data_IF_817364650331
#
_entry.id   IF_817364650331
#
_cell.length_a   1.000
_cell.length_b   1.000
_cell.length_c   1.000
_cell.angle_alpha   90.00
_cell.angle_beta   90.00
_cell.angle_gamma   90.00
#
_symmetry.space_group_name_H-M   'P 1'
#
loop_
_entity.id
_entity.type
_entity.pdbx_description
1 polymer ?
#
# COMPACT_ATOMS: atom_id res chain seq x y z
N UNK A 1 -11.45 34.31 13.83
CA UNK A 1 -12.21 32.93 14.37
C UNK A 1 -13.24 32.69 13.58
N UNK A 2 -13.08 31.67 13.15
CA UNK A 2 -13.76 31.08 12.48
C UNK A 2 -14.05 29.30 13.23
N UNK A 3 -15.19 29.21 13.66
CA UNK A 3 -15.86 28.11 14.31
C UNK A 3 -16.23 26.77 13.43
N UNK A 4 -14.98 26.54 12.79
CA UNK A 4 -15.64 25.74 11.27
C UNK A 4 -15.28 24.27 12.01
N UNK A 5 -16.29 24.13 13.29
CA UNK A 5 -16.60 22.33 13.76
C UNK A 5 -16.63 21.78 12.39
N UNK A 6 -17.34 22.03 11.74
CA UNK A 6 -18.45 21.47 10.51
C UNK A 6 -16.89 20.92 9.06
N UNK A 7 -17.14 19.78 8.77
CA UNK A 7 -16.40 18.90 7.77
C UNK A 7 -16.62 19.57 6.50
N UNK A 8 -15.49 19.73 5.85
CA UNK A 8 -15.68 20.45 4.41
C UNK A 8 -16.07 19.30 3.62
N UNK A 9 -16.44 19.91 2.33
CA UNK A 9 -17.07 18.80 1.09
C UNK A 9 -16.04 18.13 0.50
N UNK A 10 -14.73 18.61 1.09
CA UNK A 10 -13.45 18.21 0.44
C UNK A 10 -13.11 16.93 1.37
N UNK A 11 -13.17 17.32 2.73
CA UNK A 11 -12.66 16.55 3.54
C UNK A 11 -13.97 15.22 3.80
N UNK A 12 -15.22 15.10 3.44
CA UNK A 12 -16.58 14.59 3.58
C UNK A 12 -15.52 13.83 2.45
N UNK A 13 -15.36 13.89 0.95
CA UNK A 13 -14.81 13.21 0.79
C UNK A 13 -13.93 11.99 0.70
N UNK A 14 -12.85 12.55 1.18
CA UNK A 14 -11.14 12.02 1.55
C UNK A 14 -12.02 10.78 3.00
N UNK A 15 -13.03 11.22 3.79
CA UNK A 15 -13.30 9.96 4.90
C UNK A 15 -14.39 9.36 4.07
N UNK A 16 -14.70 9.23 3.07
CA UNK A 16 -15.75 8.15 1.96
C UNK A 16 -13.93 7.31 1.54
N UNK A 17 -13.70 8.14 1.07
CA UNK A 17 -12.51 7.30 0.58
C UNK A 17 -11.42 6.05 1.35
N UNK A 18 -11.19 6.43 2.51
CA UNK A 18 -10.71 5.92 3.83
C UNK A 18 -11.21 4.86 4.68
N UNK A 19 -12.42 5.47 4.73
CA UNK A 19 -12.98 5.32 5.71
C UNK A 19 -14.64 3.89 4.96
N UNK A 20 -15.11 3.19 5.85
CA UNK A 20 -16.49 2.37 5.83
C UNK A 20 -17.12 2.68 6.82
N UNK A 21 -18.35 2.09 7.22
CA UNK A 21 -19.19 2.52 8.72
C UNK A 21 -19.43 1.30 8.50
N UNK A 22 -19.26 0.54 9.69
CA UNK A 22 -19.76 -1.17 10.51
C UNK A 22 -20.56 -0.46 11.15
N UNK A 23 -20.94 0.22 12.20
CA UNK A 23 -21.77 0.20 13.09
C UNK A 23 -21.86 1.84 13.55
N UNK A 24 -22.34 2.55 14.50
CA UNK A 24 -22.39 4.22 15.29
C UNK A 24 -20.63 4.28 15.62
N UNK A 25 -20.76 3.21 16.49
CA UNK A 25 -19.28 3.67 17.08
C UNK A 25 -18.17 2.98 16.43
N UNK A 26 -18.23 2.31 15.38
CA UNK A 26 -17.20 1.48 14.80
C UNK A 26 -17.30 2.09 12.72
N UNK A 27 -15.77 2.73 13.29
CA UNK A 27 -15.16 2.09 11.58
C UNK A 27 -14.23 1.68 11.03
N UNK A 28 -14.10 1.06 9.79
CA UNK A 28 -13.57 0.30 9.07
C UNK A 28 -12.62 0.94 8.63
N UNK A 29 -11.07 0.98 8.55
CA UNK A 29 -10.23 1.71 7.68
C UNK A 29 -9.17 0.85 6.67
N UNK A 30 -9.35 1.33 5.76
CA UNK A 30 -9.04 0.73 4.11
C UNK A 30 -7.88 0.96 4.34
N UNK A 31 -7.08 -0.03 4.14
CA UNK A 31 -5.60 0.12 3.99
C UNK A 31 -5.01 -0.29 2.24
N UNK A 32 -4.42 0.80 1.89
CA UNK A 32 -4.09 1.23 0.76
C UNK A 32 -2.40 1.50 0.87
N UNK A 33 -1.51 0.27 0.43
CA UNK A 33 -0.55 0.54 0.98
C UNK A 33 0.39 -0.26 -0.63
N UNK A 34 -0.39 -0.51 -1.77
CA UNK A 34 0.59 -0.88 -2.86
C UNK A 34 0.74 0.09 -3.93
N UNK A 35 0.22 1.57 -3.53
CA UNK A 35 0.39 2.37 -4.91
C UNK A 35 1.48 2.81 -5.06
N UNK A 36 2.46 3.13 -4.43
CA UNK A 36 4.21 3.33 -4.45
C UNK A 36 4.22 2.36 -5.08
N UNK A 37 4.36 1.20 -4.71
CA UNK A 37 5.21 0.01 -5.23
C UNK A 37 4.66 -0.13 -6.78
N UNK A 38 3.38 0.30 -7.34
CA UNK A 38 2.51 -0.42 -8.40
C UNK A 38 2.77 0.91 -9.41
N UNK A 39 2.70 2.11 -9.18
CA UNK A 39 3.05 3.19 -9.77
C UNK A 39 4.22 2.84 -10.44
N UNK A 40 5.65 2.74 -9.64
CA UNK A 40 7.04 2.70 -9.92
C UNK A 40 7.14 1.22 -10.62
N UNK A 41 6.34 0.32 -10.64
CA UNK A 41 6.40 -0.93 -11.24
C UNK A 41 5.90 -0.66 -12.69
N UNK A 42 4.72 0.22 -12.68
CA UNK A 42 3.77 0.85 -13.90
C UNK A 42 5.15 1.53 -14.90
N UNK A 43 5.68 2.72 -14.11
CA UNK A 43 6.67 3.89 -14.95
C UNK A 43 7.98 2.65 -15.58
N UNK A 44 8.20 1.97 -14.04
CA UNK A 44 9.55 1.55 -14.72
C UNK A 44 9.50 0.50 -15.27
N UNK A 45 8.80 -0.69 -15.36
CA UNK A 45 8.52 -1.89 -16.33
C UNK A 45 7.47 -2.00 -17.33
N UNK A 46 6.02 -1.80 -16.94
CA UNK A 46 5.23 -1.62 -17.94
C UNK A 46 5.25 -1.19 -19.02
N UNK A 47 5.48 0.27 -18.86
CA UNK A 47 5.11 1.65 -19.47
C UNK A 47 6.16 1.79 -20.61
N UNK A 48 7.58 1.36 -20.30
CA UNK A 48 9.04 1.01 -21.38
C UNK A 48 8.61 -0.20 -22.27
N UNK A 49 8.16 -1.33 -21.35
CA UNK A 49 7.61 -2.77 -22.28
C UNK A 49 6.73 -2.37 -23.36
N UNK A 50 5.79 -1.63 -22.90
CA UNK A 50 4.77 -1.49 -24.10
C UNK A 50 5.21 -0.76 -25.11
N UNK A 51 6.01 0.05 -24.69
CA UNK A 51 6.57 1.23 -25.84
C UNK A 51 7.05 0.45 -26.82
N UNK A 52 8.47 -0.44 -26.03
CA UNK A 52 9.54 -1.50 -27.17
C UNK A 52 8.50 -2.81 -27.89
N UNK A 53 7.45 -3.01 -27.34
CA UNK A 53 6.94 -4.21 -27.74
C UNK A 53 5.66 -4.00 -28.56
N UNK A 54 5.28 -2.88 -28.24
CA UNK A 54 3.90 -2.63 -29.25
C UNK A 54 4.31 -1.28 -30.13
N UNK A 55 4.72 0.04 -29.87
CA UNK A 55 4.89 1.17 -30.41
C UNK A 55 5.81 1.19 -31.30
N UNK A 56 7.68 0.55 -30.59
CA UNK A 56 8.76 1.21 -31.54
C UNK A 56 8.50 -0.31 -32.49
N UNK A 57 8.59 0.63 -33.96
CA UNK A 57 8.56 -0.59 -35.06
C UNK A 57 9.03 -1.98 -35.30
N UNK A 58 10.54 -1.86 -35.10
CA UNK A 58 11.93 -3.18 -35.15
C UNK A 58 11.19 -4.01 -34.36
N UNK A 59 11.18 -3.54 -32.95
CA UNK A 59 11.08 -4.29 -31.73
C UNK A 59 9.56 -5.19 -31.26
N UNK A 60 8.71 -4.25 -31.82
CA UNK A 60 7.20 -4.66 -32.00
C UNK A 60 7.15 -5.52 -33.11
N UNK A 61 7.57 -5.57 -34.34
CA UNK A 61 7.87 -6.83 -35.22
C UNK A 61 8.22 -8.21 -34.68
N UNK A 62 9.60 -7.78 -33.92
CA UNK A 62 10.30 -8.93 -33.33
C UNK A 62 9.32 -9.84 -32.37
N UNK A 63 8.53 -9.02 -31.65
CA UNK A 63 7.87 -9.19 -30.04
C UNK A 63 6.47 -9.90 -30.83
N UNK A 64 5.69 -9.56 -31.86
CA UNK A 64 4.86 -10.25 -32.76
C UNK A 64 5.21 -11.35 -33.34
N UNK A 65 6.63 -12.00 -34.22
CA UNK A 65 7.09 -12.50 -34.80
C UNK A 65 7.22 -13.96 -33.91
N UNK A 66 8.21 -13.75 -32.65
CA UNK A 66 8.15 -14.56 -31.15
C UNK A 66 7.08 -14.86 -30.83
N UNK A 67 5.49 -14.09 -30.56
CA UNK A 67 4.93 -14.83 -30.69
C UNK A 67 3.78 -15.72 -31.43
N UNK A 68 3.64 -15.47 -32.97
CA UNK A 68 3.24 -16.06 -33.93
C UNK A 68 4.49 -17.24 -33.93
N UNK A 69 5.46 -17.71 -34.01
CA UNK A 69 5.88 -18.35 -34.15
C UNK A 69 5.70 -19.81 -32.93
N UNK A 70 5.55 -18.79 -31.79
CA UNK A 70 5.47 -20.01 -30.48
C UNK A 70 4.06 -20.43 -30.46
N UNK A 71 2.99 -20.01 -31.09
CA UNK A 71 1.82 -20.04 -30.78
C UNK A 71 1.62 -20.85 -32.27
N UNK A 72 1.98 -20.79 -33.18
CA UNK A 72 1.38 -21.05 -34.91
C UNK A 72 2.66 -21.40 -35.58
N UNK A 73 3.78 -22.00 -35.15
CA UNK A 73 5.06 -22.45 -35.79
C UNK A 73 4.80 -22.70 -37.44
N UNK A 74 4.07 -24.09 -37.18
CA UNK A 74 4.22 -24.12 -38.67
C UNK A 74 3.70 -23.29 -39.84
N UNK A 75 2.52 -22.57 -39.42
CA UNK A 75 2.02 -21.45 -40.09
C UNK A 75 3.13 -20.24 -40.06
N UNK A 76 3.63 -20.27 -39.59
CA UNK A 76 5.01 -19.09 -39.60
C UNK A 76 5.60 -19.74 -40.32
N UNK A 77 6.65 -20.95 -40.42
CA UNK A 77 7.21 -21.59 -41.14
C UNK A 77 6.69 -22.06 -43.01
N UNK A 78 5.59 -21.98 -43.37
CA UNK A 78 4.51 -22.35 -44.45
C UNK A 78 5.18 -21.05 -44.84
N UNK A 79 4.66 -19.91 -44.20
CA UNK A 79 4.39 -18.76 -44.76
C UNK A 79 6.15 -18.32 -44.98
N UNK A 80 7.41 -18.35 -44.72
CA UNK A 80 8.57 -18.32 -44.86
C UNK A 80 8.90 -19.21 -46.09
N UNK A 81 8.39 -20.26 -46.08
CA UNK A 81 8.64 -21.27 -47.68
C UNK A 81 7.94 -20.58 -48.75
N UNK A 82 6.71 -20.16 -48.48
CA UNK A 82 6.00 -19.68 -49.72
C UNK A 82 7.02 -18.43 -50.44
N UNK A 83 7.14 -17.30 -49.36
CA UNK A 83 8.39 -16.55 -49.90
C UNK A 83 9.36 -17.09 -50.80
N UNK A 84 10.27 -18.46 -50.81
CA UNK A 84 11.36 -18.68 -51.60
C UNK A 84 11.08 -19.58 -52.11
N UNK A 85 10.05 -20.22 -52.65
CA UNK A 85 9.22 -21.48 -53.38
C UNK A 85 10.07 -20.80 -55.25
N UNK A 86 10.72 -21.57 -55.41
CA UNK A 86 10.77 -21.98 -56.98
C UNK A 86 9.96 -21.28 -57.96
N UNK A 87 10.77 -20.27 -58.88
CA UNK A 87 9.35 -20.51 -59.92
C UNK A 87 9.42 -21.34 -61.02
N UNK A 88 10.36 -22.07 -60.84
CA UNK A 88 10.58 -23.77 -62.11
C UNK A 88 10.50 -24.57 -60.93
N UNK A 89 10.06 -24.65 -59.92
CA UNK A 89 9.61 -25.91 -59.12
C UNK A 89 9.02 -25.62 -58.25
N UNK A 90 7.19 -25.79 -58.13
CA UNK A 90 6.55 -25.35 -56.78
C UNK A 90 7.20 -25.77 -55.60
N UNK A 91 7.42 -27.18 -55.71
CA UNK A 91 7.29 -28.18 -54.36
C UNK A 91 9.23 -27.85 -54.06
N UNK A 92 9.79 -26.80 -54.32
CA UNK A 92 11.28 -26.50 -53.78
C UNK A 92 11.59 -25.00 -53.86
N UNK A 93 12.68 -24.92 -52.69
CA UNK A 93 12.67 -23.77 -52.67
C UNK A 93 13.66 -23.17 -54.01
N UNK A 94 14.10 -22.04 -54.00
CA UNK A 94 15.49 -21.09 -54.39
C UNK A 94 16.67 -21.80 -54.26
N UNK A 95 16.77 -22.30 -53.34
CA UNK A 95 18.10 -23.29 -52.87
C UNK A 95 17.88 -24.87 -53.42
N UNK A 96 17.50 -25.15 -53.76
CA UNK A 96 16.69 -26.94 -53.91
C UNK A 96 16.76 -27.58 -53.19
N UNK A 97 16.05 -26.82 -51.85
CA UNK A 97 15.91 -27.70 -50.76
C UNK A 97 14.07 -27.99 -50.79
N UNK A 98 13.40 -29.34 -50.19
CA UNK A 98 12.14 -29.86 -50.30
C UNK A 98 11.59 -28.73 -49.05
N UNK A 99 10.36 -28.66 -49.11
CA UNK A 99 9.81 -28.03 -47.93
C UNK A 99 10.16 -28.29 -46.25
N UNK A 100 9.97 -29.83 -46.63
CA UNK A 100 10.53 -29.89 -44.94
C UNK A 100 11.78 -29.56 -44.72
N UNK A 101 12.68 -30.17 -45.74
CA UNK A 101 14.28 -29.83 -45.50
C UNK A 101 14.92 -28.34 -44.86
N UNK A 102 13.60 -27.29 -45.77
CA UNK A 102 14.07 -26.10 -45.45
C UNK A 102 13.66 -25.95 -44.19
N UNK A 103 12.18 -25.71 -43.74
CA UNK A 103 11.73 -25.84 -42.35
C UNK A 103 12.74 -26.36 -41.16
N UNK A 104 13.19 -27.33 -41.30
CA UNK A 104 13.86 -27.87 -40.42
C UNK A 104 15.15 -27.45 -40.05
N UNK A 105 15.75 -26.95 -41.59
CA UNK A 105 17.05 -26.36 -41.80
C UNK A 105 16.70 -24.71 -41.31
N UNK A 106 15.69 -24.31 -40.97
CA UNK A 106 15.07 -22.85 -40.59
C UNK A 106 14.89 -22.70 -38.92
N UNK A 107 14.32 -23.96 -38.60
CA UNK A 107 14.04 -24.60 -37.26
C UNK A 107 15.71 -24.64 -36.71
N UNK A 108 16.43 -25.31 -36.72
CA UNK A 108 17.95 -25.20 -36.53
C UNK A 108 18.80 -24.11 -36.41
N UNK A 109 18.19 -23.47 -37.86
CA UNK A 109 19.18 -21.59 -37.48
C UNK A 109 18.89 -20.72 -36.18
N UNK A 110 17.47 -20.68 -36.14
CA UNK A 110 17.22 -20.23 -35.12
C UNK A 110 17.33 -20.83 -33.81
N UNK A 111 17.30 -22.12 -33.30
CA UNK A 111 17.76 -22.90 -31.62
C UNK A 111 19.40 -22.32 -31.74
N UNK A 112 20.06 -22.14 -33.08
CA UNK A 112 21.41 -22.22 -33.06
C UNK A 112 21.77 -20.57 -32.88
N UNK A 113 21.04 -19.39 -32.96
CA UNK A 113 21.06 -18.11 -32.85
C UNK A 113 20.56 -17.84 -31.16
N UNK A 114 20.01 -19.37 -30.60
CA UNK A 114 19.61 -18.92 -29.16
C UNK A 114 18.32 -18.50 -28.82
N UNK A 115 17.37 -18.82 -30.05
CA UNK A 115 16.03 -18.87 -30.01
C UNK A 115 15.35 -20.02 -29.54
N UNK A 116 14.36 -19.67 -28.74
CA UNK A 116 13.49 -20.74 -27.97
C UNK A 116 12.19 -20.81 -28.17
N UNK A 117 11.36 -21.89 -28.77
CA UNK A 117 9.72 -21.96 -29.31
C UNK A 117 9.48 -21.28 -27.73
N UNK A 118 9.68 -21.46 -27.01
CA UNK A 118 8.79 -20.35 -25.57
C UNK A 118 9.35 -18.74 -25.64
N UNK A 119 9.76 -18.26 -26.30
CA UNK A 119 9.84 -17.35 -25.96
C UNK A 119 9.09 -16.23 -26.35
N UNK A 120 8.34 -16.56 -27.75
CA UNK A 120 6.58 -15.47 -27.13
C UNK A 120 6.13 -16.28 -26.27
N UNK A 121 5.64 -17.29 -25.75
CA UNK A 121 5.43 -17.85 -24.21
C UNK A 121 5.68 -16.85 -23.00
N UNK A 122 7.18 -16.77 -22.92
CA UNK A 122 8.05 -15.85 -21.83
C UNK A 122 7.53 -14.56 -21.70
N UNK A 123 7.76 -14.26 -23.57
CA UNK A 123 7.39 -12.48 -23.72
C UNK A 123 5.80 -12.04 -23.10
N UNK A 124 4.49 -13.01 -23.41
CA UNK A 124 3.49 -12.76 -22.97
C UNK A 124 3.35 -13.16 -21.44
N UNK A 125 4.09 -14.22 -20.51
CA UNK A 125 3.77 -14.90 -19.36
C UNK A 125 4.40 -13.26 -18.32
N UNK A 126 5.60 -12.66 -18.71
CA UNK A 126 5.80 -12.08 -17.83
C UNK A 126 5.09 -10.52 -17.65
N UNK A 127 3.91 -10.27 -18.67
CA UNK A 127 2.80 -9.49 -18.86
C UNK A 127 1.91 -9.95 -17.74
N UNK A 128 1.66 -11.20 -18.10
CA UNK A 128 0.00 -11.61 -17.07
C UNK A 128 1.07 -11.88 -15.56
N UNK A 129 2.25 -12.05 -15.49
CA UNK A 129 2.80 -12.08 -13.69
C UNK A 129 2.87 -10.61 -13.95
N UNK A 130 3.23 -9.90 -14.22
CA UNK A 130 3.35 -8.48 -13.61
C UNK A 130 1.94 -7.52 -13.80
N UNK A 131 1.04 -7.81 -14.14
CA UNK A 131 -0.21 -7.40 -14.08
C UNK A 131 -0.96 -7.87 -12.68
N UNK A 132 -0.58 -9.44 -12.52
CA UNK A 132 -0.63 -10.43 -11.37
C UNK A 132 -0.08 -9.44 -10.32
N UNK A 133 0.94 -9.14 -10.01
CA UNK A 133 1.31 -9.03 -9.46
C UNK A 133 0.82 -7.53 -8.63
N UNK A 134 0.62 -6.59 -9.71
CA UNK A 134 0.29 -5.24 -9.73
C UNK A 134 -1.69 -5.31 -8.63
N UNK A 135 -2.51 -6.19 -10.04
CA UNK A 135 -3.35 -6.45 -9.53
C UNK A 135 -4.03 -7.53 -7.92
N UNK A 136 -2.46 -7.87 -7.64
CA UNK A 136 -3.20 -8.45 -6.44
C UNK A 136 -3.63 -8.05 -5.10
N UNK A 137 -4.62 -8.31 -4.59
CA UNK A 137 -5.18 -7.83 -3.42
C UNK A 137 -4.44 -7.42 -2.11
N UNK A 138 -4.70 -6.42 -1.61
CA UNK A 138 -4.09 -6.24 -0.62
C UNK A 138 -4.90 -6.65 1.21
N UNK A 139 -4.31 -7.02 1.96
CA UNK A 139 -4.88 -7.87 2.84
C UNK A 139 -5.05 -7.50 3.92
N UNK A 140 -5.38 -6.24 3.97
CA UNK A 140 -5.74 -5.79 4.96
C UNK A 140 -6.49 -4.65 5.34
N UNK A 141 -7.60 -4.91 6.73
CA UNK A 141 -8.17 -3.78 6.86
C UNK A 141 -8.53 -3.41 8.83
N UNK A 142 -8.59 -2.53 9.55
CA UNK A 142 -8.33 -1.81 10.47
C UNK A 142 -9.50 -1.82 10.79
N UNK A 143 -10.07 -1.96 11.95
CA UNK A 143 -11.39 -1.46 12.81
C UNK A 143 -10.94 -0.40 14.13
N UNK A 144 -11.57 0.69 14.39
CA UNK A 144 -11.52 1.44 14.95
C UNK A 144 -12.92 1.39 15.92
N UNK A 145 -13.07 1.15 17.05
CA UNK A 145 -14.02 1.04 17.69
C UNK A 145 -14.21 2.00 19.13
N UNK A 146 -14.77 2.94 18.83
CA UNK A 146 -15.11 4.29 20.15
C UNK A 146 -15.56 3.62 20.90
N UNK A 147 -16.63 3.28 21.33
CA UNK A 147 -17.42 2.65 22.51
C UNK A 147 -16.09 1.95 23.52
N UNK A 148 -15.53 1.05 22.83
CA UNK A 148 -14.67 -0.32 24.09
C UNK A 148 -13.40 0.76 23.85
N UNK A 149 -13.09 1.53 23.19
CA UNK A 149 -12.00 2.07 22.80
C UNK A 149 -10.64 1.72 22.09
N UNK A 150 -10.79 0.51 21.46
CA UNK A 150 -10.13 -0.29 21.17
C UNK A 150 -9.71 -0.26 19.51
N UNK A 151 -8.44 -0.87 19.01
CA UNK A 151 -8.30 -0.63 17.54
C UNK A 151 -7.53 -1.86 16.93
N UNK A 152 -8.36 -2.74 16.19
CA UNK A 152 -7.81 -3.87 16.12
C UNK A 152 -7.91 -4.50 14.72
N UNK A 153 -7.59 -5.44 14.26
CA UNK A 153 -6.93 -6.20 12.75
C UNK A 153 -7.22 -7.85 12.71
N UNK A 154 -7.38 -8.10 11.69
CA UNK A 154 -6.89 -9.76 11.33
C UNK A 154 -5.96 -9.88 10.47
N UNK A 155 -5.04 -11.18 10.63
CA UNK A 155 -3.87 -10.42 9.49
C UNK A 155 -3.16 -11.85 9.68
N UNK A 156 -2.51 -12.70 8.70
CA UNK A 156 -1.93 -13.98 8.59
C UNK A 156 -2.62 -15.06 9.69
N UNK A 157 -3.43 -14.62 9.79
CA UNK A 157 -4.48 -16.30 10.75
C UNK A 157 -4.40 -15.58 11.79
N UNK A 158 -4.23 -14.17 12.16
CA UNK A 158 -3.60 -13.56 13.89
C UNK A 158 -4.72 -12.47 14.19
N UNK A 159 -4.86 -12.29 15.28
CA UNK A 159 -5.63 -11.35 15.81
C UNK A 159 -4.85 -10.37 16.69
N UNK A 160 -4.92 -9.27 16.53
CA UNK A 160 -4.08 -8.04 17.07
C UNK A 160 -5.21 -7.10 17.44
N UNK A 161 -5.26 -6.43 18.75
CA UNK A 161 -5.50 -5.65 19.51
C UNK A 161 -4.81 -4.48 20.01
N UNK A 162 -5.26 -3.24 20.46
CA UNK A 162 -4.62 -2.27 20.74
C UNK A 162 -5.64 -1.86 21.55
N UNK A 163 -5.60 -1.51 23.27
CA UNK A 163 -7.12 -0.49 24.00
C UNK A 163 -5.59 0.62 24.08
N UNK A 164 -6.62 1.90 24.20
CA UNK A 164 -6.49 3.28 23.59
C UNK A 164 -6.15 3.48 25.29
N UNK A 165 -7.05 2.72 26.45
CA UNK A 165 -6.89 3.18 27.86
C UNK A 165 -5.66 2.66 27.97
N UNK A 166 -4.76 2.40 27.42
CA UNK A 166 -3.75 1.73 27.97
C UNK A 166 -2.28 2.17 27.67
N UNK A 167 -2.63 3.23 26.77
CA UNK A 167 -1.44 4.26 25.83
C UNK A 167 -0.79 4.67 27.58
N UNK A 168 0.65 4.56 27.50
CA UNK A 168 1.38 5.61 28.28
C UNK A 168 1.31 7.30 27.96
N UNK A 169 1.60 7.49 26.39
CA UNK A 169 1.57 8.04 25.42
C UNK A 169 0.18 8.77 24.64
N UNK A 170 -0.22 9.83 24.14
CA UNK A 170 -0.69 10.49 23.61
C UNK A 170 -1.42 9.76 22.66
N UNK A 171 -2.61 9.40 21.76
CA UNK A 171 -3.16 8.72 20.92
C UNK A 171 -2.45 9.18 19.23
N UNK A 172 -2.57 10.52 19.19
CA UNK A 172 -1.78 10.87 18.31
C UNK A 172 -0.35 10.71 17.74
N UNK A 173 0.51 10.40 19.19
CA UNK A 173 1.75 9.30 19.00
C UNK A 173 1.65 8.37 18.67
N UNK A 174 0.89 7.74 18.31
CA UNK A 174 0.48 6.13 17.98
C UNK A 174 0.74 6.21 16.26
N UNK A 175 -0.07 7.66 15.89
CA UNK A 175 0.04 7.61 14.52
C UNK A 175 0.80 7.96 13.66
N UNK A 176 2.14 7.72 13.42
CA UNK A 176 3.57 8.19 12.46
C UNK A 176 2.37 9.04 11.64
N UNK A 177 2.78 10.10 11.11
CA UNK A 177 2.58 11.00 9.77
C UNK A 177 4.04 10.75 9.11
N UNK A 178 4.08 10.49 7.88
CA UNK A 178 5.05 10.31 7.21
C UNK A 178 5.36 11.67 5.94
N UNK A 179 4.39 12.16 5.73
CA UNK A 179 3.82 12.69 4.71
C UNK A 179 3.15 12.13 3.64
N UNK A 180 4.08 10.69 3.01
CA UNK A 180 3.68 9.77 2.18
C UNK A 180 2.32 9.03 2.64
N UNK A 181 2.25 8.93 4.19
CA UNK A 181 1.64 7.99 4.51
C UNK A 181 1.58 8.11 6.03
N UNK A 182 0.63 7.36 6.66
CA UNK A 182 0.43 7.38 7.93
C UNK A 182 0.64 5.74 8.41
N UNK A 183 1.98 5.85 9.61
CA UNK A 183 1.74 4.22 10.03
C UNK A 183 1.75 4.10 11.47
N UNK A 184 1.19 3.02 12.21
CA UNK A 184 0.92 2.45 13.54
C UNK A 184 1.31 1.32 13.61
N UNK A 185 1.34 0.94 14.86
CA UNK A 185 1.65 -0.86 15.06
C UNK A 185 0.91 -0.84 16.17
N UNK A 186 -0.03 -2.20 15.99
CA UNK A 186 -0.48 -2.69 16.75
C UNK A 186 0.06 -3.87 17.89
N UNK A 187 0.30 -4.40 19.15
CA UNK A 187 0.34 -5.22 20.13
C UNK A 187 -0.03 -6.45 19.62
N UNK A 188 0.81 -7.27 19.79
CA UNK A 188 1.94 -7.45 20.94
C UNK A 188 3.10 -7.16 19.97
N UNK A 189 4.00 -6.14 19.78
CA UNK A 189 5.28 -5.43 19.31
C UNK A 189 6.43 -7.23 19.18
N UNK A 190 6.39 -7.26 18.12
CA UNK A 190 7.23 -8.28 17.61
C UNK A 190 8.64 -7.74 17.00
N UNK A 191 10.04 -7.82 17.02
CA UNK A 191 11.07 -7.79 16.18
C UNK A 191 11.20 -8.78 15.50
N UNK A 192 10.33 -9.26 14.44
CA UNK A 192 10.55 -10.54 13.40
C UNK A 192 11.60 -10.30 12.93
N UNK A 193 12.48 -11.30 12.47
CA UNK A 193 13.77 -12.07 11.53
C UNK A 193 14.73 -11.47 11.58
N UNK A 194 16.01 -12.22 10.78
CA UNK A 194 17.04 -11.05 10.70
C UNK A 194 16.91 -10.66 9.52
N UNK A 195 16.59 -11.18 8.66
CA UNK A 195 16.20 -10.55 7.16
C UNK A 195 15.54 -8.96 6.91
N UNK A 196 14.68 -9.30 7.54
CA UNK A 196 13.35 -8.15 7.21
C UNK A 196 12.90 -7.59 8.38
N UNK A 197 14.18 -7.14 9.36
CA UNK A 197 14.67 -6.47 10.24
C UNK A 197 13.70 -5.22 9.75
N UNK A 198 13.92 -3.98 8.93
CA UNK A 198 13.49 -2.85 8.69
C UNK A 198 11.70 -2.79 8.38
N UNK A 199 11.29 -3.83 8.39
CA UNK A 199 9.78 -3.51 8.09
C UNK A 199 9.49 -5.05 9.09
N UNK A 200 8.84 -4.48 10.38
CA UNK A 200 8.01 -5.44 11.11
C UNK A 200 6.68 -6.05 10.33
N UNK A 201 6.73 -7.36 9.82
CA UNK A 201 6.13 -8.06 8.82
C UNK A 201 5.17 -8.88 10.25
N UNK A 202 3.55 -8.24 10.06
CA UNK A 202 2.73 -8.58 11.28
C UNK A 202 1.76 -7.56 11.14
N UNK A 203 1.43 -7.12 12.69
CA UNK A 203 0.89 -6.07 12.87
C UNK A 203 1.08 -4.52 12.84
N UNK A 204 2.24 -3.91 12.37
CA UNK A 204 2.00 -2.78 11.50
C UNK A 204 0.99 -2.60 10.43
N UNK A 205 0.37 -1.34 10.22
CA UNK A 205 -0.52 -0.64 9.76
C UNK A 205 0.11 0.35 9.04
N UNK A 206 0.58 0.31 7.41
CA UNK A 206 1.21 1.42 6.81
C UNK A 206 -0.24 1.87 5.84
N UNK A 207 -0.99 3.19 5.78
CA UNK A 207 -1.92 3.20 4.88
C UNK A 207 -1.61 5.03 4.38
N UNK A 208 -1.72 4.51 2.91
CA UNK A 208 -1.33 5.75 2.02
C UNK A 208 -1.35 5.07 0.38
N UNK A 209 -2.07 6.37 0.12
CA UNK A 209 -3.17 6.37 -1.24
C UNK A 209 -2.40 7.50 -2.22
N UNK A 210 -3.40 7.66 -3.21
CA UNK A 210 -2.72 8.23 -4.50
C UNK A 210 -3.04 9.76 -4.36
N UNK A 211 -3.45 9.90 -2.54
CA UNK A 211 -3.29 11.26 -2.27
C UNK A 211 -2.33 12.08 -1.09
N UNK A 212 -1.27 10.98 -1.15
CA UNK A 212 -0.82 10.88 0.21
C UNK A 212 0.95 10.79 -0.66
N UNK A 213 0.67 9.39 -1.41
CA UNK A 213 2.20 9.41 -1.88
C UNK A 213 2.71 9.98 -2.78
N UNK A 214 1.47 10.66 -3.84
CA UNK A 214 1.87 11.45 -5.30
C UNK A 214 2.42 12.42 -4.90
N UNK A 215 2.26 13.10 -3.75
CA UNK A 215 3.19 14.49 -3.30
C UNK A 215 4.21 13.98 -2.68
N UNK A 216 4.67 12.94 -2.02
CA UNK A 216 5.68 12.42 -1.38
C UNK A 216 6.81 11.95 -2.54
N UNK A 217 6.07 11.36 -3.87
CA UNK A 217 7.38 11.15 -4.57
C UNK A 217 7.64 12.12 -5.78
N UNK A 218 6.41 13.25 -5.90
CA UNK A 218 6.20 15.14 -6.14
C UNK A 218 7.82 15.81 -5.46
N UNK A 219 7.92 15.54 -4.09
CA UNK A 219 8.72 16.25 -3.17
C UNK A 219 9.62 15.83 -3.45
N UNK A 220 10.39 14.05 -2.90
CA UNK A 220 11.11 13.68 -3.37
C UNK A 220 11.62 13.18 -4.61
N UNK A 221 11.29 12.62 -5.59
CA UNK A 221 11.77 12.21 -6.30
C UNK A 221 11.62 12.95 -7.65
N UNK A 222 10.87 14.01 -7.85
CA UNK A 222 10.30 15.03 -8.72
C UNK A 222 10.76 16.73 -8.31
N UNK A 223 11.49 16.63 -6.92
CA UNK A 223 12.12 17.74 -6.30
C UNK A 223 11.07 18.80 -6.24
N UNK A 224 9.33 18.62 -6.49
CA UNK A 224 8.56 19.88 -6.22
C UNK A 224 8.44 20.47 -4.96
N UNK A 225 9.21 21.59 -4.38
CA UNK A 225 9.06 21.99 -3.52
C UNK A 225 7.52 22.16 -2.50
N UNK A 226 7.82 22.26 -1.61
CA UNK A 226 6.56 21.93 -0.89
C UNK A 226 5.32 20.96 -1.06
N UNK A 227 5.76 20.32 -2.13
CA UNK A 227 4.28 19.07 -2.54
C UNK A 227 4.14 17.86 -1.04
N UNK A 228 4.59 17.77 -0.23
CA UNK A 228 4.77 17.06 0.88
C UNK A 228 3.55 17.65 1.59
N UNK A 229 3.31 19.57 1.50
CA UNK A 229 2.24 19.84 2.35
C UNK A 229 1.10 19.99 1.72
N UNK A 230 0.66 19.17 0.73
CA UNK A 230 -0.72 18.73 0.46
C UNK A 230 -1.01 17.62 0.49
N UNK A 231 0.06 16.71 0.62
CA UNK A 231 -0.85 15.15 1.29
C UNK A 231 -1.79 15.15 2.41
N UNK A 232 -2.79 14.47 2.03
CA UNK A 232 -4.15 14.23 3.13
C UNK A 232 -3.52 13.47 4.10
N UNK A 233 -2.34 13.20 4.63
CA UNK A 233 -1.98 12.10 6.01
C UNK A 233 -2.54 13.25 6.83
N UNK A 234 -2.15 13.79 7.25
CA UNK A 234 -2.11 15.29 8.44
C UNK A 234 -4.18 14.80 8.66
N UNK A 235 -5.00 15.33 7.69
CA UNK A 235 -6.04 15.07 7.80
C UNK A 235 -6.91 13.63 8.31
N UNK A 236 -5.88 12.32 7.29
CA UNK A 236 -6.53 11.16 8.09
C UNK A 236 -6.31 10.67 9.51
N UNK A 237 -4.86 11.54 9.53
CA UNK A 237 -4.67 11.19 11.29
C UNK A 237 -5.72 12.15 12.12
N UNK A 238 -5.98 13.11 11.61
CA UNK A 238 -7.08 13.97 12.49
C UNK A 238 -8.27 12.96 12.63
N UNK A 239 -8.89 12.95 11.82
CA UNK A 239 -9.92 11.94 11.93
C UNK A 239 -10.30 11.28 12.38
N UNK A 240 -8.58 9.87 12.15
CA UNK A 240 -8.80 8.90 13.65
C UNK A 240 -9.12 9.60 14.91
N UNK A 241 -8.26 10.59 15.27
CA UNK A 241 -7.74 10.86 16.74
C UNK A 241 -9.65 11.12 16.70
N UNK A 242 -9.38 12.49 15.96
CA UNK A 242 -11.41 12.77 16.35
C UNK A 242 -12.35 11.69 16.53
N UNK A 243 -12.24 10.61 15.76
CA UNK A 243 -13.12 9.36 15.73
C UNK A 243 -13.09 9.03 17.15
N UNK A 244 -11.77 8.76 17.11
CA UNK A 244 -11.61 7.66 19.36
C UNK A 244 -11.81 8.85 20.05
N UNK A 245 -12.22 9.85 20.16
CA UNK A 245 -12.12 10.96 21.12
C UNK A 245 -13.68 10.84 21.72
N UNK A 246 -13.82 10.48 23.19
CA UNK A 246 -15.27 10.58 23.37
C UNK A 246 -15.59 12.07 24.02
N UNK A 247 -14.65 12.90 23.88
CA UNK A 247 -15.12 14.49 24.01
C UNK A 247 -15.48 15.27 23.08
N UNK A 248 -14.87 14.69 21.81
CA UNK A 248 -15.34 15.12 20.40
C UNK A 248 -16.74 15.66 20.61
N UNK A 249 -17.36 17.03 19.62
CA UNK A 249 -18.44 17.71 19.75
C UNK A 249 -19.57 16.68 18.91
N UNK A 250 -20.00 16.42 19.23
CA UNK A 250 -21.38 15.17 19.00
C UNK A 250 -21.79 16.12 17.48
N UNK A 251 -21.38 17.41 17.25
CA UNK A 251 -22.23 17.54 15.69
C UNK A 251 -21.01 17.04 15.13
N UNK A 252 -19.58 17.09 14.86
CA UNK A 252 -18.58 16.77 14.27
C UNK A 252 -18.75 15.13 14.30
N UNK A 253 -18.99 14.28 15.33
CA UNK A 253 -19.18 12.99 15.18
C UNK A 253 -19.87 12.18 13.57
N UNK A 254 -21.57 13.11 14.29
CA UNK A 254 -22.24 12.93 13.14
C UNK A 254 -21.93 13.30 11.88
N UNK A 255 -21.46 14.31 11.98
CA UNK A 255 -21.62 14.64 10.37
C UNK A 255 -19.88 13.94 10.06
N UNK A 256 -19.01 13.31 10.62
CA UNK A 256 -18.22 11.80 10.22
C UNK A 256 -19.16 10.65 10.10
N UNK A 257 -20.04 10.33 10.86
CA UNK A 257 -20.74 9.17 10.56
C UNK A 257 -22.11 9.06 9.22
N UNK A 258 -22.74 10.30 8.96
CA UNK A 258 -23.09 11.10 7.84
C UNK A 258 -22.89 10.49 6.91
N UNK A 259 -21.48 11.14 6.69
CA UNK A 259 -20.81 11.80 5.89
C UNK A 259 -20.42 9.57 5.10
N UNK A 260 -20.14 9.18 6.04
CA UNK A 260 -19.99 7.81 5.44
C UNK A 260 -20.81 6.63 5.26
N UNK A 261 -22.56 6.97 5.57
CA UNK A 261 -23.20 6.28 5.05
C UNK A 261 -23.95 7.50 3.26
N UNK A 262 -23.27 8.66 3.49
CA UNK A 262 -23.77 9.05 2.37
C UNK A 262 -23.36 8.43 0.60
N UNK A 263 -23.87 8.24 -0.23
CA UNK A 263 -23.66 8.14 -1.58
C UNK A 263 -22.40 8.57 -1.87
N UNK A 264 -21.60 8.10 -2.90
CA UNK A 264 -20.49 8.63 -3.81
C UNK A 264 -20.96 9.03 -4.75
N UNK A 265 -20.56 10.58 -5.20
CA UNK A 265 -20.85 11.10 -5.90
C UNK A 265 -20.01 10.48 -7.45
N UNK A 266 -20.47 11.11 -8.48
CA UNK A 266 -20.09 10.66 -10.08
C UNK A 266 -18.16 10.50 -10.26
N UNK A 267 -18.14 12.18 -9.89
CA UNK A 267 -16.22 12.15 -9.68
C UNK A 267 -15.23 11.17 -8.95
N UNK A 268 -16.56 10.70 -7.17
CA UNK A 268 -15.59 9.94 -6.21
C UNK A 268 -15.53 8.76 -6.83
N UNK A 269 -16.21 7.62 -8.25
CA UNK A 269 -16.56 6.88 -8.64
C UNK A 269 -15.44 6.79 -9.85
N UNK A 270 -15.20 7.65 -10.35
CA UNK A 270 -14.47 7.82 -11.60
C UNK A 270 -12.77 7.75 -10.85
N UNK A 271 -12.18 8.47 -9.71
CA UNK A 271 -10.87 8.70 -9.08
C UNK A 271 -10.95 7.24 -8.71
N UNK A 272 -12.09 6.17 -8.00
CA UNK A 272 -11.77 5.46 -7.13
C UNK A 272 -11.39 4.02 -8.48
N UNK A 273 -12.46 4.59 -9.70
CA UNK A 273 -12.21 3.48 -10.56
C UNK A 273 -10.72 3.27 -11.04
N UNK A 274 -9.93 4.59 -11.97
CA UNK A 274 -8.92 5.01 -12.18
C UNK A 274 -7.76 4.74 -11.10
N UNK A 275 -7.63 5.22 -9.99
CA UNK A 275 -6.44 4.99 -8.52
C UNK A 275 -6.74 4.18 -7.68
N UNK A 276 -8.29 3.16 -7.43
CA UNK A 276 -8.25 2.38 -6.70
C UNK A 276 -7.68 0.78 -7.04
N UNK A 277 -7.16 0.49 -8.24
CA UNK A 277 -6.78 -0.77 -8.49
C UNK A 277 -4.95 -0.19 -8.34
N UNK A 278 -4.51 0.65 -8.52
CA UNK A 278 -3.62 0.94 -8.47
C UNK A 278 -2.73 1.02 -6.38
N UNK A 279 -4.28 1.24 -5.97
CA UNK A 279 -3.61 1.39 -4.52
C UNK A 279 -4.19 0.09 -3.94
N UNK A 280 -4.91 -0.11 -4.18
CA UNK A 280 -6.00 -1.71 -3.40
C UNK A 280 -5.53 -3.11 -3.93
N UNK A 281 -5.08 -2.68 -5.40
CA UNK A 281 -5.21 -3.89 -6.12
C UNK A 281 -6.98 -4.14 -6.67
N UNK A 282 -7.32 -5.18 -6.77
CA UNK A 282 -8.93 -5.88 -7.30
C UNK A 282 -9.63 -5.52 -6.15
N UNK A 283 -9.30 -5.58 -4.89
CA UNK A 283 -10.51 -6.01 -3.93
C UNK A 283 -9.27 -6.25 -2.37
N UNK A 284 -9.99 -5.68 -1.63
CA UNK A 284 -9.12 -5.55 -0.28
C UNK A 284 -9.66 -6.37 0.66
N UNK A 285 -9.19 -7.88 1.32
CA UNK A 285 -9.83 -8.71 1.91
C UNK A 285 -10.73 -7.99 2.84
N UNK A 286 -11.72 -9.00 2.97
CA UNK A 286 -12.52 -8.29 4.53
C UNK A 286 -12.01 -8.86 5.96
N UNK A 287 -11.87 -8.23 6.93
CA UNK A 287 -11.94 -9.30 8.15
C UNK A 287 -12.89 -10.42 8.33
N UNK A 288 -12.49 -11.21 9.33
CA UNK A 288 -13.55 -12.46 9.84
C UNK A 288 -14.86 -12.31 9.72
N UNK A 289 -15.60 -12.85 10.10
CA UNK A 289 -17.24 -12.94 10.25
C UNK A 289 -17.09 -12.37 11.78
N UNK A 290 -18.03 -11.33 12.16
CA UNK A 290 -18.49 -10.65 12.82
C UNK A 290 -18.09 -11.22 14.57
N UNK A 291 -19.04 -12.35 14.45
CA UNK A 291 -19.14 -13.25 15.56
C UNK A 291 -17.99 -13.69 16.02
N UNK A 292 -17.08 -13.80 14.56
CA UNK A 292 -15.78 -14.73 15.05
C UNK A 292 -14.69 -13.57 15.39
N UNK A 293 -14.99 -12.73 15.25
CA UNK A 293 -14.30 -11.08 16.17
C UNK A 293 -14.96 -11.05 17.00
N UNK A 294 -15.65 -11.01 17.51
CA UNK A 294 -16.68 -11.12 19.26
C UNK A 294 -15.78 -11.79 19.68
N UNK A 295 -15.72 -13.08 19.29
CA UNK A 295 -15.26 -14.19 20.15
C UNK A 295 -14.13 -13.91 20.50
N UNK A 296 -13.23 -13.81 19.42
CA UNK A 296 -11.74 -12.89 19.78
C UNK A 296 -11.34 -12.03 20.37
N UNK A 297 -11.88 -11.09 20.76
CA UNK A 297 -12.61 -9.76 21.62
C UNK A 297 -12.41 -10.04 22.83
N UNK A 298 -13.72 -11.24 23.16
CA UNK A 298 -13.83 -11.59 24.47
C UNK A 298 -12.92 -12.25 25.13
N UNK A 299 -12.23 -12.97 24.23
CA UNK A 299 -10.96 -13.84 24.59
C UNK A 299 -10.17 -13.01 25.23
N UNK A 300 -9.83 -12.01 24.24
CA UNK A 300 -8.81 -11.31 24.97
C UNK A 300 -8.78 -10.58 25.99
N UNK A 301 -9.86 -9.74 26.47
CA UNK A 301 -10.48 -9.00 27.76
C UNK A 301 -10.40 -10.25 28.82
N UNK A 302 -10.83 -11.48 28.49
CA UNK A 302 -10.74 -12.13 29.48
C UNK A 302 -9.02 -13.08 30.00
N UNK A 303 -8.39 -13.08 29.00
CA UNK A 303 -6.83 -13.67 29.19
C UNK A 303 -6.35 -13.00 28.94
N UNK A 304 -5.75 -11.81 27.97
CA UNK A 304 -4.75 -10.98 27.95
C UNK A 304 -4.50 -9.63 28.96
N UNK A 305 -6.30 -8.63 27.92
CA UNK A 305 -6.28 -7.43 28.90
C UNK A 305 -5.83 -7.36 30.54
N UNK A 306 -6.32 -8.35 31.55
CA UNK A 306 -5.48 -8.33 32.77
C UNK A 306 -4.22 -8.14 33.02
N UNK A 307 -3.46 -8.80 32.00
CA UNK A 307 -2.20 -9.17 31.83
C UNK A 307 -1.34 -7.82 31.52
N UNK A 308 -1.99 -6.72 30.84
CA UNK A 308 -1.73 -5.85 30.10
C UNK A 308 -1.79 -4.61 31.11
N UNK A 309 -0.96 -4.27 31.60
CA UNK A 309 -1.06 -2.54 32.25
C UNK A 309 -1.00 -1.33 31.40
N UNK A 310 0.21 -1.60 30.89
CA UNK A 310 0.18 -0.70 30.19
C UNK A 310 1.09 -1.13 29.09
N UNK A 311 0.54 -0.53 27.86
CA UNK A 311 1.43 -0.55 25.81
C UNK A 311 2.83 0.02 25.83
N UNK A 312 3.59 -0.52 25.50
CA UNK A 312 4.68 0.30 25.23
C UNK A 312 4.40 0.93 24.13
N UNK A 313 5.56 1.78 23.74
CA UNK A 313 5.07 3.40 22.46
C UNK A 313 6.20 2.33 21.57
N UNK A 314 6.36 3.59 20.22
CA UNK A 314 7.65 3.24 19.09
C UNK A 314 7.47 4.82 19.18
N UNK A 315 8.42 4.20 18.43
CA UNK A 315 9.20 5.67 17.43
C UNK A 315 10.10 5.35 15.98
N UNK A 316 9.97 6.04 15.24
CA UNK A 316 11.34 6.06 13.76
C UNK A 316 12.76 6.58 14.68
N UNK A 317 13.47 5.26 14.36
CA UNK A 317 14.72 5.30 14.29
C UNK A 317 15.35 6.99 14.43
N UNK A 318 16.21 7.27 15.30
CA UNK A 318 17.44 8.52 14.77
C UNK A 318 18.36 8.37 14.03
N UNK A 319 18.81 9.61 13.21
CA UNK A 319 19.62 9.20 12.49
C UNK A 319 21.01 8.50 12.46
N UNK A 320 21.13 8.95 13.99
CA UNK A 320 22.39 8.32 14.77
C UNK A 320 21.99 6.31 14.87
N UNK A 321 21.16 6.08 15.17
CA UNK A 321 20.61 4.48 15.32
C UNK A 321 20.37 4.14 13.50
N UNK A 322 20.65 4.89 12.85
CA UNK A 322 20.01 4.53 11.31
C UNK A 322 21.82 4.28 10.95
N UNK A 323 22.17 3.15 11.15
CA UNK A 323 23.60 2.34 10.82
C UNK A 323 23.67 2.58 9.13
N UNK A 324 24.46 3.44 8.54
CA UNK A 324 24.08 3.59 6.66
C UNK A 324 24.46 2.77 5.81
N UNK A 325 25.23 1.25 6.34
CA UNK A 325 25.30 0.45 5.48
C UNK A 325 24.53 -0.99 6.04
N UNK A 326 23.15 -1.11 6.60
CA UNK A 326 22.49 -2.25 6.65
C UNK A 326 21.88 -2.36 8.31
N UNK A 327 20.55 -2.47 8.61
CA UNK A 327 20.26 -2.90 9.59
C UNK A 327 19.31 -2.21 10.99
N UNK A 328 19.22 -1.18 10.92
CA UNK A 328 18.67 -0.31 11.84
C UNK A 328 17.00 -0.83 11.16
N UNK A 329 16.18 -0.75 12.83
CA UNK A 329 14.68 -0.79 12.04
C UNK A 329 14.28 0.28 12.06
N UNK A 330 12.88 0.62 11.29
CA UNK A 330 12.58 1.89 10.49
C UNK A 330 11.56 1.96 12.27
N UNK A 331 11.21 1.45 12.93
CA UNK A 331 10.60 1.54 14.36
C UNK A 331 11.06 1.09 15.05
N UNK A 332 12.15 2.13 16.31
CA UNK A 332 11.97 1.33 17.50
C UNK A 332 11.14 1.13 18.52
N UNK A 333 10.79 0.25 19.76
CA UNK A 333 10.34 0.45 20.38
C UNK A 333 10.56 0.62 21.61
N UNK A 334 10.08 1.94 22.47
CA UNK A 334 10.11 2.40 23.40
C UNK A 334 9.35 1.73 24.77
N UNK A 335 10.07 1.07 25.32
CA UNK A 335 9.53 0.32 26.75
C UNK A 335 8.84 1.33 27.66
N UNK A 336 8.57 0.70 28.94
CA UNK A 336 7.81 1.47 29.86
C UNK A 336 7.91 2.42 30.60
N UNK A 337 9.76 1.90 31.21
CA UNK A 337 10.19 2.25 31.93
C UNK A 337 11.37 3.58 30.73
N UNK A 338 11.34 3.52 30.02
CA UNK A 338 12.01 4.79 29.02
C UNK A 338 10.69 5.69 28.94
N UNK A 339 9.24 5.28 28.45
CA UNK A 339 8.24 6.27 29.20
C UNK A 339 8.33 7.22 30.30
N UNK A 340 8.40 6.09 31.25
CA UNK A 340 8.50 6.86 32.54
C UNK A 340 9.59 7.84 32.72
N UNK A 341 10.97 7.53 32.37
CA UNK A 341 11.75 8.63 32.38
C UNK A 341 11.63 9.74 31.38
N UNK A 342 11.10 9.64 30.68
CA UNK A 342 10.66 10.60 29.63
C UNK A 342 9.38 11.84 30.13
N UNK A 343 9.13 11.42 31.25
CA UNK A 343 8.05 11.65 32.19
C UNK A 343 6.33 11.01 31.64
N UNK A 344 6.18 9.93 30.97
CA UNK A 344 4.86 9.32 30.93
C UNK A 344 4.56 8.35 31.72
N UNK A 345 4.35 8.82 33.01
CA UNK A 345 3.83 7.95 33.86
C UNK A 345 2.92 7.32 34.26
N UNK A 346 1.77 8.04 33.79
CA UNK A 346 0.25 8.07 34.05
C UNK A 346 -0.10 7.25 32.80
N UNK A 347 -1.41 6.03 33.55
CA UNK A 347 -1.60 5.33 32.16
C UNK A 347 -3.30 5.47 32.71
N UNK A 348 -3.98 5.65 32.06
CA UNK A 348 -4.05 6.47 30.63
C UNK A 348 -3.44 7.61 30.58
N UNK A 349 -2.79 8.10 29.76
CA UNK A 349 -2.53 9.42 29.55
C UNK A 349 -3.63 10.73 29.74
N UNK A 350 -3.24 11.38 30.61
CA UNK A 350 -4.23 12.28 30.67
C UNK A 350 -4.82 13.25 29.21
N UNK A 351 -3.59 13.46 28.62
CA UNK A 351 -4.19 14.37 27.65
C UNK A 351 -4.24 13.67 26.29
N UNK A 352 -4.94 12.24 26.11
CA UNK A 352 -4.76 10.83 25.63
C UNK A 352 -5.43 11.61 23.96
N UNK A 353 -6.28 12.04 23.71
CA UNK A 353 -6.76 12.65 22.71
C UNK A 353 -5.76 14.11 21.90
N UNK A 354 -4.98 14.90 23.24
CA UNK A 354 -4.31 15.95 22.54
C UNK A 354 -3.16 15.68 21.29
N UNK A 355 -3.37 16.69 21.01
CA UNK A 355 -2.07 16.17 19.78
C UNK A 355 -0.59 16.81 21.08
N UNK A 356 0.59 16.28 21.04
CA UNK A 356 1.95 16.83 21.91
C UNK A 356 2.48 17.95 21.22
N UNK A 357 2.57 18.88 22.69
CA UNK A 357 3.36 19.64 21.85
C UNK A 357 5.02 19.56 21.05
N UNK A 358 5.52 18.35 21.47
CA UNK A 358 6.95 18.34 21.27
C UNK A 358 6.82 16.58 20.54
N UNK A 359 6.92 16.15 19.33
CA UNK A 359 6.59 14.77 19.19
C UNK A 359 8.02 13.86 19.11
N UNK A 360 7.76 12.83 19.43
CA UNK A 360 8.59 11.94 19.34
C UNK A 360 9.29 11.29 17.94
N UNK A 361 8.38 11.60 16.74
CA UNK A 361 8.47 11.49 15.52
C UNK A 361 9.19 12.28 14.68
N UNK A 362 10.70 12.53 15.17
CA UNK A 362 11.33 13.62 14.39
C UNK A 362 12.96 13.10 13.98
N UNK A 363 12.43 11.96 12.78
CA UNK A 363 13.67 12.22 12.01
C UNK A 363 13.95 13.28 10.82
N UNK A 364 15.79 13.59 11.39
CA UNK A 364 16.50 14.55 10.15
C UNK A 364 15.94 14.34 8.95
N UNK A 365 15.76 13.19 8.53
CA UNK A 365 15.27 12.73 7.09
C UNK A 365 13.88 12.74 6.38
N UNK A 366 12.98 13.73 7.63
CA UNK A 366 11.77 13.99 6.69
C UNK A 366 11.76 15.53 6.03
N UNK A 367 10.65 15.65 5.17
CA UNK A 367 10.59 17.25 4.80
C UNK A 367 10.37 18.26 5.88
N UNK A 368 9.88 17.92 6.80
CA UNK A 368 9.20 18.02 8.01
C UNK A 368 8.95 17.20 9.12
N UNK A 369 9.74 17.16 10.08
CA UNK A 369 9.85 16.32 11.18
C UNK A 369 8.53 16.00 12.48
N UNK A 370 7.56 17.35 12.33
CA UNK A 370 6.61 17.83 13.10
C UNK A 370 5.65 17.76 12.12
N UNK A 371 5.23 17.80 10.98
CA UNK A 371 4.09 18.18 9.96
C UNK A 371 2.63 16.89 10.68
N UNK A 372 1.61 17.60 11.04
CA UNK A 372 0.55 16.81 11.20
C UNK A 372 0.97 15.87 12.78
N UNK A 373 2.00 16.38 13.48
CA UNK A 373 2.22 15.41 14.76
C UNK A 373 1.75 16.09 15.85
N UNK A 374 2.62 17.30 15.38
CA UNK A 374 2.27 18.26 16.81
C UNK A 374 1.06 19.56 17.36
N UNK A 375 0.37 19.80 18.31
CA UNK A 375 -0.34 20.96 18.46
C UNK A 375 -0.49 22.32 18.10
N UNK A 376 0.56 22.61 17.07
CA UNK A 376 0.49 23.68 15.94
C UNK A 376 0.81 23.97 15.19
N UNK A 377 0.99 23.06 14.04
CA UNK A 377 1.05 22.48 12.50
C UNK A 377 -0.43 22.02 12.19
N UNK A 378 -1.48 21.86 12.79
CA UNK A 378 -2.91 21.50 12.27
C UNK A 378 -2.89 22.37 10.98
N UNK A 379 -3.78 21.60 10.11
CA UNK A 379 -4.05 22.07 8.69
C UNK A 379 -5.10 23.32 8.91
#
# INVERSE_FOLDING_TARGET
MLTTNDLSKKEQRELRRWFTKIDEDTIELKIKGKGIINVVLIILALIPSLYYDFIKPSSSELFWNEIHISFNPNVYFEQQYRNVVSKNNPNMTIWNETKEEYINNLWQWREGLGWNKWDGYLNLAWYVILLGIIFWPTKRRVRFDRKRGIIYTYINKKFYLMEVNKLARPLPECFINTGGGIVFWLPPFKNTTPFLKHFPLGSMVFVSDYSMYLFELGSRVFLIPNAYKKSRAPILKKSLVDFMNPNIAPQRLSQIVNTLEAPKGLKEHLYSFLFGWIDEGLYTRNLPKQERLENMITGYFKENAPQIRVLPSYRMAYENEVHKFWGAPFLVIVNQEQNRKEGFIKVPCPDLYEYPKVSMHRPTNMPDPEWGNVKGKEV
#
